data_IF_452047647982
#
_entry.id   IF_452047647982
#
_cell.length_a   1.000
_cell.length_b   1.000
_cell.length_c   1.000
_cell.angle_alpha   90.00
_cell.angle_beta   90.00
_cell.angle_gamma   90.00
#
_symmetry.space_group_name_H-M   'P 1'
#
loop_
_entity.id
_entity.type
_entity.pdbx_description
1 polymer ?
#
# COMPACT_ATOMS: atom_id res chain seq x y z
N UNK A 1 -6.10 2.38 8.71
CA UNK A 1 -5.07 3.07 9.55
C UNK A 1 -4.67 4.39 8.51
N UNK A 2 -4.45 5.41 8.93
CA UNK A 2 -4.36 6.33 8.56
C UNK A 2 -2.71 6.58 7.23
N UNK A 3 -2.18 6.85 6.26
CA UNK A 3 -0.91 7.16 5.72
C UNK A 3 -0.29 8.44 5.82
N UNK A 4 0.19 8.74 7.12
CA UNK A 4 0.91 10.15 6.77
C UNK A 4 1.82 10.59 6.10
N UNK A 5 2.12 11.77 5.24
CA UNK A 5 3.16 12.64 4.87
C UNK A 5 4.38 12.79 5.76
N UNK A 6 5.57 12.66 5.39
CA UNK A 6 6.95 12.77 6.16
C UNK A 6 6.58 14.48 6.74
N UNK A 7 6.27 15.33 6.21
CA UNK A 7 5.79 16.52 7.00
C UNK A 7 4.69 16.20 8.36
N UNK A 8 3.55 15.62 7.69
CA UNK A 8 2.68 14.96 8.91
C UNK A 8 3.53 14.53 10.21
N UNK A 9 4.38 13.40 9.93
CA UNK A 9 5.20 12.88 11.16
C UNK A 9 6.11 13.55 11.86
N UNK A 10 6.72 14.64 11.32
CA UNK A 10 7.25 15.81 12.29
C UNK A 10 6.75 16.78 12.85
N UNK A 11 5.17 16.77 12.19
CA UNK A 11 4.20 17.63 13.22
C UNK A 11 3.99 16.81 14.16
N UNK A 12 3.91 15.26 13.83
CA UNK A 12 3.38 14.84 15.03
C UNK A 12 4.31 14.62 15.99
N UNK A 13 5.71 14.09 15.57
CA UNK A 13 6.98 14.28 16.84
C UNK A 13 6.77 15.48 17.61
N UNK A 14 6.98 16.65 16.93
CA UNK A 14 7.05 18.03 17.79
C UNK A 14 5.48 18.04 18.55
N UNK A 15 4.34 17.84 18.20
CA UNK A 15 3.37 17.95 19.24
C UNK A 15 3.32 17.01 20.25
N UNK A 16 3.75 15.56 19.85
CA UNK A 16 4.27 14.79 21.23
C UNK A 16 5.25 15.03 21.97
N UNK A 17 6.62 15.47 22.01
CA UNK A 17 7.64 16.42 22.46
C UNK A 17 6.65 16.52 23.56
N UNK A 18 5.92 18.15 22.88
CA UNK A 18 5.47 19.27 23.41
C UNK A 18 4.48 18.62 24.94
N UNK A 19 3.28 17.56 24.17
CA UNK A 19 2.14 17.52 24.91
C UNK A 19 2.83 16.36 25.84
N UNK A 20 3.71 15.64 25.64
CA UNK A 20 4.44 14.67 26.49
C UNK A 20 5.38 14.97 27.67
N UNK A 21 5.65 16.09 27.16
CA UNK A 21 7.50 17.28 27.96
C UNK A 21 8.00 15.83 27.78
N UNK A 22 8.22 15.46 26.94
CA UNK A 22 9.30 14.75 26.45
C UNK A 22 10.63 15.59 25.47
N UNK A 23 11.56 15.24 25.25
CA UNK A 23 12.21 15.42 24.33
C UNK A 23 12.48 14.80 22.87
N UNK A 24 12.63 15.35 21.83
CA UNK A 24 12.94 14.53 20.75
C UNK A 24 14.45 13.00 20.77
N UNK A 25 14.79 13.51 21.68
CA UNK A 25 16.17 12.53 22.02
C UNK A 25 15.18 11.05 22.71
N UNK A 26 14.34 11.63 23.99
CA UNK A 26 13.35 10.35 24.36
C UNK A 26 12.69 9.99 23.42
N UNK A 27 11.90 10.38 22.46
CA UNK A 27 10.95 10.01 21.24
C UNK A 27 12.23 8.99 20.60
N UNK A 28 13.17 9.19 20.26
CA UNK A 28 14.16 8.64 19.36
C UNK A 28 14.61 7.29 20.32
N UNK A 29 14.76 7.13 21.67
CA UNK A 29 14.99 6.32 22.68
C UNK A 29 14.14 5.09 22.86
N UNK A 30 12.81 5.72 22.40
CA UNK A 30 11.56 5.00 22.37
C UNK A 30 11.48 3.97 21.31
N UNK A 31 11.78 4.51 20.03
CA UNK A 31 11.84 3.70 18.52
C UNK A 31 12.98 3.35 18.50
N UNK A 32 14.04 3.57 19.34
CA UNK A 32 14.81 2.53 19.20
C UNK A 32 15.01 0.88 20.06
N UNK A 33 14.46 1.23 21.25
CA UNK A 33 13.75 0.15 22.12
C UNK A 33 12.71 -0.75 21.18
N UNK A 34 11.98 0.17 20.65
CA UNK A 34 11.04 -1.08 19.90
C UNK A 34 11.89 -1.71 19.28
N UNK A 35 12.68 -1.47 17.90
CA UNK A 35 13.53 -2.11 17.44
C UNK A 35 14.42 -3.04 17.87
N UNK A 36 14.82 -2.63 19.10
CA UNK A 36 15.99 -3.09 19.96
C UNK A 36 15.39 -4.77 20.17
N UNK A 37 13.90 -4.36 20.93
CA UNK A 37 13.22 -5.58 21.23
C UNK A 37 12.50 -6.10 20.50
N UNK A 38 12.31 -6.16 19.17
CA UNK A 38 11.87 -7.08 17.98
C UNK A 38 12.93 -7.60 17.78
N UNK A 39 14.55 -7.00 17.54
CA UNK A 39 15.55 -8.02 17.05
C UNK A 39 15.61 -9.05 18.62
N UNK A 40 16.07 -8.84 19.37
CA UNK A 40 16.61 -9.18 20.75
C UNK A 40 15.35 -10.39 21.17
N UNK A 41 14.37 -10.17 20.87
CA UNK A 41 12.92 -11.58 21.08
C UNK A 41 13.00 -12.74 19.41
N UNK A 42 14.00 -12.17 18.94
CA UNK A 42 13.78 -13.26 17.84
C UNK A 42 15.20 -13.91 17.37
N UNK A 43 16.20 -13.06 18.11
CA UNK A 43 17.76 -13.24 18.32
C UNK A 43 17.86 -14.07 19.48
N UNK A 44 17.17 -14.15 20.27
CA UNK A 44 17.12 -14.93 21.88
C UNK A 44 18.53 -15.34 22.16
N UNK A 45 19.16 -14.42 21.95
CA UNK A 45 20.88 -13.85 22.79
C UNK A 45 21.68 -15.30 21.59
N UNK A 46 21.48 -15.66 20.46
CA UNK A 46 22.17 -15.86 19.52
C UNK A 46 23.33 -15.08 19.16
N UNK A 47 24.86 -15.04 19.02
CA UNK A 47 25.65 -14.57 19.03
C UNK A 47 26.24 -14.14 17.48
N UNK A 48 24.82 -14.10 16.43
CA UNK A 48 25.30 -13.40 14.92
C UNK A 48 25.96 -12.45 15.62
N UNK A 49 26.45 -12.13 14.30
CA UNK A 49 27.42 -10.53 13.81
C UNK A 49 26.35 -9.68 13.24
N UNK A 50 26.37 -8.74 13.85
CA UNK A 50 25.05 -7.37 13.97
C UNK A 50 25.88 -5.87 13.82
N UNK A 51 25.24 -5.65 11.77
CA UNK A 51 26.50 -4.60 11.62
C UNK A 51 25.34 -3.48 11.70
N UNK A 52 25.44 -2.31 11.92
CA UNK A 52 24.73 -1.52 12.42
C UNK A 52 25.71 -0.17 11.75
N UNK A 53 24.95 0.20 10.02
CA UNK A 53 25.39 1.61 10.15
C UNK A 53 24.01 2.25 9.95
N UNK A 54 24.93 3.48 10.37
CA UNK A 54 24.00 5.11 11.00
C UNK A 54 24.66 5.69 10.15
N UNK A 55 23.57 6.69 9.35
CA UNK A 55 23.83 7.81 8.58
C UNK A 55 24.08 9.20 9.96
N UNK A 56 24.07 10.19 9.58
CA UNK A 56 24.31 11.51 10.49
C UNK A 56 23.31 12.19 10.77
N UNK A 57 22.12 11.73 10.52
CA UNK A 57 20.97 12.15 10.68
C UNK A 57 20.08 11.42 12.16
N UNK A 58 18.70 11.80 12.01
CA UNK A 58 17.96 10.82 13.12
C UNK A 58 17.52 9.78 12.88
N UNK A 59 17.49 9.33 11.47
CA UNK A 59 17.54 7.64 11.32
C UNK A 59 18.57 6.83 11.92
N UNK A 60 20.02 7.54 11.61
CA UNK A 60 21.45 6.89 12.47
C UNK A 60 21.70 7.49 13.17
N UNK A 61 20.65 8.38 14.54
CA UNK A 61 20.71 8.01 15.85
C UNK A 61 19.96 7.08 16.34
N UNK A 62 18.63 6.79 15.55
CA UNK A 62 17.67 5.56 15.99
C UNK A 62 18.68 4.07 15.86
N UNK A 63 19.62 4.26 14.96
CA UNK A 63 20.35 3.08 14.96
C UNK A 63 21.39 3.11 15.88
N UNK A 64 22.06 4.39 16.41
CA UNK A 64 23.16 4.21 17.43
C UNK A 64 22.17 4.05 18.93
N UNK A 65 20.88 4.26 18.83
CA UNK A 65 19.93 3.63 20.23
C UNK A 65 19.85 2.25 20.18
N UNK A 66 19.57 1.29 19.02
CA UNK A 66 19.81 0.63 18.91
C UNK A 66 21.23 -0.43 18.62
N UNK A 67 22.49 0.07 18.08
CA UNK A 67 23.30 -0.37 19.03
C UNK A 67 23.59 -0.54 20.34
N UNK A 68 23.58 0.62 20.90
CA UNK A 68 23.86 1.11 22.10
C UNK A 68 23.45 -0.28 23.12
N UNK A 69 21.65 -0.29 22.99
CA UNK A 69 21.21 -1.48 23.94
C UNK A 69 21.51 -3.15 23.52
N UNK A 70 21.82 -3.33 21.74
CA UNK A 70 22.16 -4.80 21.42
C UNK A 70 23.30 -4.61 22.29
N UNK A 71 24.68 -3.73 22.54
CA UNK A 71 25.58 -3.87 23.75
C UNK A 71 25.61 -4.17 24.61
N UNK A 72 24.97 -3.68 25.11
CA UNK A 72 24.24 -3.98 26.76
C UNK A 72 23.82 -5.01 27.32
N UNK A 73 23.24 -5.48 26.11
CA UNK A 73 22.57 -6.85 26.11
C UNK A 73 23.61 -7.93 25.44
N UNK A 74 24.77 -7.80 25.32
CA UNK A 74 25.81 -8.76 24.95
C UNK A 74 26.17 -9.53 23.83
N UNK A 75 25.06 -8.49 23.03
CA UNK A 75 25.37 -9.01 21.27
C UNK A 75 26.97 -7.99 20.55
N UNK A 76 27.00 -9.44 19.64
CA UNK A 76 28.16 -9.25 19.04
C UNK A 76 27.95 -8.19 17.96
N UNK A 77 27.98 -6.42 17.99
CA UNK A 77 28.01 -5.35 17.46
C UNK A 77 29.20 -4.82 16.80
N UNK A 78 28.96 -4.55 15.29
CA UNK A 78 30.01 -3.94 14.80
C UNK A 78 29.23 -2.32 14.13
N UNK A 79 29.34 -1.17 14.88
CA UNK A 79 28.75 -0.09 14.62
C UNK A 79 29.58 0.71 13.88
N UNK A 80 28.89 1.22 12.64
CA UNK A 80 29.82 1.83 11.49
C UNK A 80 29.23 3.51 11.77
N UNK A 81 30.01 4.08 11.24
CA UNK A 81 29.20 5.87 11.00
C UNK A 81 29.18 6.08 9.24
N UNK A 82 28.40 6.24 8.37
CA UNK A 82 28.38 6.44 7.56
C UNK A 82 28.52 8.16 7.30
N UNK A 83 29.80 8.57 6.83
CA UNK A 83 30.30 10.07 7.36
C UNK A 83 30.64 10.89 5.72
N UNK A 84 29.44 11.03 4.87
CA UNK A 84 29.33 11.56 4.00
C UNK A 84 29.00 12.96 3.64
N UNK A 85 28.99 13.87 5.26
CA UNK A 85 28.82 14.94 5.29
C UNK A 85 28.69 15.34 6.77
N UNK A 86 29.23 16.84 6.92
CA UNK A 86 29.62 17.70 8.01
C UNK A 86 28.28 17.85 9.13
N UNK A 87 26.94 17.99 8.39
CA UNK A 87 25.70 18.39 9.06
C UNK A 87 25.14 16.97 9.73
N UNK A 88 25.47 17.05 10.69
CA UNK A 88 24.83 16.42 11.79
C UNK A 88 23.82 16.66 12.63
N UNK A 89 22.73 15.84 13.49
CA UNK A 89 21.32 16.21 13.45
C UNK A 89 21.86 15.84 15.12
N UNK A 90 20.90 16.85 15.96
CA UNK A 90 20.98 17.41 17.34
C UNK A 90 21.36 15.48 18.19
N UNK A 91 20.14 15.04 17.57
CA UNK A 91 19.85 13.75 18.39
C UNK A 91 20.94 12.40 18.06
N UNK A 92 21.66 12.49 16.62
CA UNK A 92 22.50 11.68 16.31
C UNK A 92 23.52 12.01 17.21
N UNK A 93 24.17 12.75 17.36
CA UNK A 93 25.10 13.33 18.31
C UNK A 93 25.00 13.17 19.83
N UNK A 94 24.14 13.23 20.47
CA UNK A 94 23.72 12.75 21.64
C UNK A 94 23.62 11.16 22.35
N UNK A 95 23.14 10.65 20.88
CA UNK A 95 23.43 9.04 20.51
C UNK A 95 24.90 8.45 20.39
N UNK A 96 25.37 9.04 19.85
CA UNK A 96 26.68 9.63 19.36
C UNK A 96 27.93 9.23 20.57
N UNK A 97 27.65 10.20 21.54
CA UNK A 97 28.05 10.15 22.48
C UNK A 97 28.05 8.95 23.70
N UNK A 98 26.27 9.00 23.88
CA UNK A 98 25.75 7.62 24.77
C UNK A 98 26.90 6.41 24.25
N UNK A 99 27.27 5.95 23.37
CA UNK A 99 27.65 4.93 22.73
C UNK A 99 29.08 4.65 23.88
N UNK A 100 30.03 5.94 23.97
CA UNK A 100 30.90 5.36 24.90
C UNK A 100 30.85 5.20 26.37
N UNK A 101 29.47 4.90 27.00
CA UNK A 101 28.90 4.30 28.24
C UNK A 101 28.92 3.05 28.36
N UNK A 102 29.01 2.13 27.05
CA UNK A 102 28.33 1.08 27.36
C UNK A 102 29.74 0.02 26.25
N UNK A 103 30.77 1.17 25.45
CA UNK A 103 31.65 -0.51 24.91
C UNK A 103 32.94 0.77 24.70
N UNK A 104 33.83 0.51 24.81
CA UNK A 104 35.63 0.56 24.33
C UNK A 104 35.68 0.87 23.03
N UNK A 105 34.77 -0.06 22.30
CA UNK A 105 35.26 0.25 20.97
C UNK A 105 34.16 1.20 19.87
N UNK A 106 34.77 2.38 19.91
CA UNK A 106 34.12 3.43 19.00
C UNK A 106 33.66 3.18 17.78
N UNK A 107 32.37 3.81 17.26
CA UNK A 107 31.84 3.44 15.65
C UNK A 107 32.99 3.56 14.95
N UNK A 108 32.99 2.78 13.85
CA UNK A 108 34.04 2.84 12.59
C UNK A 108 33.54 4.25 11.85
N UNK A 109 34.04 5.42 11.72
CA UNK A 109 33.33 6.49 10.73
C UNK A 109 33.89 6.47 9.37
N UNK A 110 32.76 5.82 8.66
CA UNK A 110 33.59 5.57 6.89
C UNK A 110 33.30 7.23 6.26
N UNK A 111 34.43 6.85 5.78
CA UNK A 111 34.82 8.95 4.85
C UNK A 111 34.42 8.56 3.84
N UNK A 112 33.84 7.50 3.58
CA UNK A 112 33.00 7.45 2.13
C UNK A 112 34.10 6.99 0.75
N UNK A 113 35.10 6.85 1.21
CA UNK A 113 35.96 6.54 0.05
C UNK A 113 36.75 5.44 1.01
N UNK A 114 36.23 4.87 1.73
CA UNK A 114 37.17 3.81 2.45
C UNK A 114 36.47 2.28 1.49
N UNK A 115 37.41 1.58 1.82
CA UNK A 115 36.68 0.06 1.62
C UNK A 115 35.47 -0.47 2.86
N UNK A 116 34.89 -1.14 2.45
CA UNK A 116 33.58 -1.38 3.03
C UNK A 116 34.37 -2.80 4.37
N UNK A 117 33.85 -3.01 5.61
CA UNK A 117 34.02 -3.86 6.39
C UNK A 117 33.44 -5.39 5.77
N UNK A 118 34.19 -6.45 6.49
CA UNK A 118 33.58 -7.76 6.02
C UNK A 118 32.06 -8.21 6.27
N UNK A 119 31.11 -8.29 5.55
CA UNK A 119 30.13 -9.19 6.06
C UNK A 119 30.05 -9.98 5.43
N UNK A 120 29.89 -11.45 6.50
CA UNK A 120 29.48 -12.62 5.88
C UNK A 120 27.71 -13.12 5.85
N UNK A 121 27.22 -13.96 4.65
CA UNK A 121 26.18 -14.37 4.62
C UNK A 121 25.33 -14.59 5.81
N UNK A 122 25.84 -14.73 6.80
CA UNK A 122 24.95 -15.64 7.89
C UNK A 122 24.25 -14.10 8.96
N UNK A 123 25.31 -13.04 9.05
CA UNK A 123 25.50 -11.84 9.43
C UNK A 123 23.82 -11.15 9.39
N UNK A 124 23.80 -9.69 9.94
CA UNK A 124 22.57 -9.05 10.25
C UNK A 124 23.06 -7.49 10.02
N UNK A 125 23.00 -7.10 8.98
CA UNK A 125 22.90 -5.67 8.32
C UNK A 125 21.56 -5.33 9.06
N UNK A 126 21.86 -4.08 10.32
CA UNK A 126 21.09 -2.98 10.29
C UNK A 126 21.31 -1.43 9.70
N UNK A 127 20.38 -1.56 8.68
CA UNK A 127 20.37 -0.26 7.63
C UNK A 127 19.46 0.96 8.44
N UNK A 128 20.66 1.64 8.96
CA UNK A 128 19.70 3.08 9.22
C UNK A 128 20.77 4.23 9.47
N UNK A 129 20.94 4.23 7.88
CA UNK A 129 21.58 5.25 7.07
C UNK A 129 20.77 6.63 6.49
N UNK A 130 19.30 6.62 6.20
CA UNK A 130 18.24 7.48 5.62
C UNK A 130 17.02 7.06 6.10
N UNK A 131 16.52 7.94 6.74
CA UNK A 131 15.09 7.63 6.63
C UNK A 131 14.04 8.60 5.98
N UNK A 132 12.40 8.96 6.25
CA UNK A 132 11.92 9.63 5.84
C UNK A 132 12.59 10.95 5.54
N UNK A 133 13.72 11.37 6.13
CA UNK A 133 14.33 12.74 5.74
C UNK A 133 15.24 12.90 4.70
N UNK A 134 15.42 11.27 3.70
CA UNK A 134 16.12 11.70 2.40
C UNK A 134 15.34 12.92 1.56
N UNK A 135 16.04 13.67 0.79
CA UNK A 135 16.29 14.51 -0.21
C UNK A 135 16.63 14.82 -1.50
N UNK A 136 17.28 14.27 -1.48
CA UNK A 136 18.92 13.90 -2.71
C UNK A 136 18.71 12.65 -2.81
N UNK A 137 19.22 12.42 -4.04
CA UNK A 137 19.72 11.14 -4.44
C UNK A 137 21.11 10.83 -3.65
N UNK A 138 21.52 9.30 -2.96
CA UNK A 138 22.69 8.71 -3.03
C UNK A 138 23.73 8.84 -3.66
N UNK A 139 24.71 9.23 -3.04
CA UNK A 139 26.53 9.68 -3.89
C UNK A 139 27.27 8.00 -4.17
N UNK A 140 27.63 8.23 -5.18
CA UNK A 140 28.30 6.80 -6.26
C UNK A 140 28.69 5.69 -4.65
N UNK A 141 29.62 6.52 -3.87
CA UNK A 141 30.01 5.44 -2.78
C UNK A 141 28.78 4.99 -2.17
N UNK A 142 28.04 5.54 -1.65
CA UNK A 142 26.61 5.24 -0.79
C UNK A 142 26.06 3.92 -1.79
N UNK A 143 25.83 4.43 -2.68
CA UNK A 143 25.19 3.42 -3.98
C UNK A 143 26.04 1.91 -3.77
N UNK A 144 27.41 2.15 -3.92
CA UNK A 144 28.13 1.05 -3.89
C UNK A 144 28.12 0.19 -3.07
N UNK A 145 27.89 1.06 -1.72
CA UNK A 145 27.44 0.37 -0.27
C UNK A 145 26.17 -0.63 -0.54
N UNK A 146 24.73 0.01 -0.76
CA UNK A 146 23.85 -0.59 -0.71
C UNK A 146 24.25 -1.64 -1.70
N UNK A 147 24.97 -1.92 -2.77
CA UNK A 147 25.20 -2.71 -3.46
C UNK A 147 25.55 -3.88 -3.11
N UNK A 148 27.00 -3.98 -2.34
CA UNK A 148 27.46 -4.39 -1.03
C UNK A 148 26.66 -5.34 -0.33
N UNK A 149 25.61 -4.72 0.21
CA UNK A 149 24.84 -4.86 1.38
C UNK A 149 23.66 -6.00 0.51
N UNK A 150 23.24 -5.77 -0.74
CA UNK A 150 22.49 -7.01 -1.73
C UNK A 150 23.61 -7.78 -1.95
N UNK A 151 25.24 -8.08 -2.24
CA UNK A 151 26.01 -8.85 -2.73
C UNK A 151 26.19 -9.89 -1.65
N UNK A 152 26.35 -9.24 -0.18
CA UNK A 152 26.36 -10.11 0.53
C UNK A 152 25.80 -11.12 1.20
N UNK A 153 24.05 -10.81 0.87
CA UNK A 153 23.03 -12.00 0.79
C UNK A 153 22.44 -12.30 2.32
N UNK A 154 23.20 -11.02 3.27
CA UNK A 154 22.92 -11.20 4.98
C UNK A 154 21.87 -10.68 5.17
N UNK A 155 20.91 -10.94 6.21
CA UNK A 155 19.33 -10.28 6.45
C UNK A 155 19.82 -8.74 7.15
N UNK A 156 19.27 -8.44 6.08
CA UNK A 156 19.17 -6.83 6.14
C UNK A 156 18.03 -6.19 6.73
N UNK A 157 17.85 -5.35 7.82
CA UNK A 157 17.18 -4.99 8.87
C UNK A 157 17.46 -3.70 8.17
N UNK A 158 16.02 -2.64 7.61
CA UNK A 158 16.27 -1.21 7.79
C UNK A 158 15.17 -0.89 8.61
N UNK A 159 15.45 0.71 9.13
CA UNK A 159 15.07 1.26 10.04
C UNK A 159 14.30 2.76 9.48
N UNK A 160 12.92 2.53 10.16
CA UNK A 160 12.28 3.26 9.35
C UNK A 160 11.53 2.88 8.00
N UNK A 161 12.27 2.97 6.99
CA UNK A 161 12.52 2.90 5.46
C UNK A 161 13.51 2.48 4.83
N UNK A 162 13.63 1.50 3.84
CA UNK A 162 14.45 1.18 3.40
C UNK A 162 15.21 2.30 2.42
N UNK A 163 17.32 2.47 3.23
CA UNK A 163 18.04 3.80 2.74
C UNK A 163 17.99 4.23 0.95
N UNK A 164 17.72 5.20 0.94
CA UNK A 164 17.63 5.39 -0.60
C UNK A 164 15.89 5.42 -0.93
N UNK A 165 15.28 5.10 -0.25
CA UNK A 165 13.49 4.89 -0.74
C UNK A 165 12.94 6.21 -0.76
N UNK A 166 12.32 6.82 -1.50
CA UNK A 166 11.30 7.79 -0.78
C UNK A 166 9.92 7.17 -0.18
N UNK A 167 9.07 7.75 0.51
CA UNK A 167 8.19 7.70 1.28
C UNK A 167 6.79 7.34 0.15
N UNK A 168 7.17 8.23 -1.15
CA UNK A 168 5.47 7.99 -1.87
C UNK A 168 5.89 8.07 -3.17
N UNK A 169 7.68 7.81 -3.81
CA UNK A 169 7.56 7.81 -5.82
C UNK A 169 8.55 6.59 -5.78
N UNK A 170 8.61 5.77 -6.62
CA UNK A 170 9.23 4.87 -7.23
C UNK A 170 10.26 5.47 -7.22
N UNK A 171 11.83 4.91 -7.04
CA UNK A 171 13.24 5.34 -7.31
C UNK A 171 13.53 5.01 -8.73
N UNK A 172 14.26 6.06 -9.21
CA UNK A 172 14.45 5.98 -10.45
C UNK A 172 15.72 5.32 -10.99
N UNK A 173 16.93 4.82 -9.96
CA UNK A 173 17.98 3.82 -9.42
C UNK A 173 17.79 3.32 -8.69
N UNK A 174 17.86 1.55 -9.12
CA UNK A 174 17.61 0.65 -8.32
C UNK A 174 18.50 0.49 -6.68
N UNK A 175 19.83 0.56 -7.69
CA UNK A 175 20.78 0.60 -6.93
C UNK A 175 21.23 1.97 -6.16
N UNK A 176 20.52 2.69 -5.85
CA UNK A 176 20.70 3.71 -5.14
C UNK A 176 19.39 3.42 -3.45
N UNK A 177 19.47 2.35 -3.93
CA UNK A 177 18.39 1.94 -2.73
C UNK A 177 18.79 0.40 -1.89
N UNK A 178 18.63 0.69 -0.44
CA UNK A 178 18.74 -0.84 0.17
C UNK A 178 17.08 -1.92 -0.38
N UNK A 179 17.69 -2.96 -0.09
CA UNK A 179 17.30 -4.14 -0.62
C UNK A 179 17.27 -5.00 0.96
N UNK A 180 15.99 -4.60 1.20
CA UNK A 180 15.71 -5.22 3.34
C UNK A 180 14.67 -6.70 3.02
N UNK A 181 15.42 -7.22 3.67
CA UNK A 181 14.83 -8.46 4.26
C UNK A 181 13.29 -7.90 5.01
N UNK A 182 14.00 -7.09 6.27
CA UNK A 182 12.51 -6.73 6.36
C UNK A 182 12.55 -5.24 7.06
N UNK A 183 11.74 -4.44 7.48
CA UNK A 183 12.03 -2.83 7.29
C UNK A 183 10.94 -2.85 8.73
N UNK A 184 11.17 -2.26 10.10
CA UNK A 184 10.49 -1.25 10.98
C UNK A 184 10.40 0.04 10.73
N UNK A 185 9.25 0.29 9.82
CA UNK A 185 8.46 1.58 10.46
C UNK A 185 8.09 2.04 11.61
N UNK A 186 8.05 3.29 11.98
CA UNK A 186 7.35 3.99 12.82
C UNK A 186 5.68 4.72 12.64
N UNK A 187 4.94 4.47 13.80
CA UNK A 187 4.02 5.19 13.99
C UNK A 187 2.73 4.70 12.72
N UNK A 188 3.19 4.46 11.49
CA UNK A 188 2.09 4.75 10.48
C UNK A 188 3.31 4.10 9.29
N UNK A 189 2.51 3.00 8.55
CA UNK A 189 3.27 2.57 7.40
C UNK A 189 3.36 3.70 6.32
N UNK A 190 4.17 3.45 5.65
CA UNK A 190 4.40 4.62 4.36
C UNK A 190 3.81 4.20 3.13
N UNK A 191 3.64 4.98 2.22
CA UNK A 191 2.29 4.90 0.76
C UNK A 191 3.45 3.75 -0.03
N UNK A 192 5.13 4.02 0.30
CA UNK A 192 5.84 3.33 -1.16
C UNK A 192 5.87 1.84 -0.19
N UNK A 193 5.18 1.23 0.46
CA UNK A 193 5.36 -0.06 1.02
C UNK A 193 4.07 -0.86 0.63
N UNK A 194 3.27 -0.05 -0.49
CA UNK A 194 1.91 -0.18 -1.18
C UNK A 194 1.76 -0.51 -2.16
N UNK A 195 3.23 -0.07 -2.86
CA UNK A 195 3.74 0.33 -4.43
C UNK A 195 3.91 -0.71 -5.06
N UNK A 196 3.39 -1.65 -6.19
CA UNK A 196 3.95 -3.02 -6.56
C UNK A 196 5.51 -2.89 -6.67
N UNK A 197 5.82 -1.77 -7.82
CA UNK A 197 7.36 -2.05 -7.61
C UNK A 197 8.34 -1.54 -7.06
N UNK A 198 8.01 -0.84 -6.10
CA UNK A 198 8.87 -1.01 -4.84
C UNK A 198 9.00 -2.15 -3.34
N UNK A 199 7.92 -2.76 -3.50
CA UNK A 199 7.92 -4.37 -3.31
C UNK A 199 8.97 -5.11 -2.86
N UNK A 200 9.90 -4.83 -3.85
CA UNK A 200 11.29 -5.33 -3.57
C UNK A 200 12.29 -5.12 -3.00
N UNK A 201 12.19 -3.83 -2.28
CA UNK A 201 12.74 -3.26 -1.79
C UNK A 201 12.57 -3.47 0.15
N UNK A 202 11.48 -3.77 0.21
CA UNK A 202 10.71 -3.72 1.72
C UNK A 202 9.88 -5.22 1.75
N UNK A 203 10.67 -6.37 1.66
CA UNK A 203 9.70 -7.75 1.08
C UNK A 203 9.12 -7.84 2.22
N UNK A 204 9.02 -7.26 3.67
CA UNK A 204 8.51 -7.41 4.61
C UNK A 204 8.77 -6.30 5.86
N UNK A 205 7.59 -6.01 6.33
CA UNK A 205 7.74 -4.56 6.91
C UNK A 205 6.56 -4.80 8.29
N UNK A 206 6.86 -4.38 9.20
CA UNK A 206 5.84 -3.66 10.46
C UNK A 206 5.94 -2.69 10.97
N UNK A 207 5.17 -2.07 11.60
CA UNK A 207 5.28 -0.85 12.08
C UNK A 207 5.11 -0.72 13.29
N UNK A 208 6.05 0.23 14.30
CA UNK A 208 6.22 -0.55 15.61
C UNK A 208 5.45 1.02 16.32
N UNK A 209 4.78 0.64 17.52
CA UNK A 209 4.06 1.92 18.01
C UNK A 209 5.24 2.52 19.18
N UNK A 210 5.50 3.67 18.26
CA UNK A 210 6.38 4.97 19.21
C UNK A 210 6.06 5.40 20.34
N UNK A 211 4.60 5.72 20.37
CA UNK A 211 3.90 6.39 21.65
C UNK A 211 3.32 8.09 20.89
N UNK A 212 3.38 7.56 19.21
CA UNK A 212 2.56 9.32 19.32
C UNK A 212 1.39 9.99 19.32
N UNK A 213 1.08 10.94 19.94
CA UNK A 213 0.02 11.61 20.35
C UNK A 213 -1.51 11.24 19.24
N UNK A 214 -2.46 10.45 20.39
CA UNK A 214 -3.23 9.59 19.56
C UNK A 214 -4.33 10.69 19.36
N UNK A 215 -5.04 12.24 19.69
CA UNK A 215 -5.37 12.58 19.25
C UNK A 215 -4.82 13.33 17.51
N UNK A 216 -3.88 13.61 17.56
CA UNK A 216 -3.24 14.04 16.85
C UNK A 216 -3.46 12.88 15.64
N UNK A 217 -2.99 11.84 15.85
CA UNK A 217 -3.22 10.76 14.61
C UNK A 217 -4.93 10.91 14.11
N UNK A 218 -5.89 10.32 15.06
CA UNK A 218 -6.80 10.87 14.68
C UNK A 218 -7.65 11.74 13.65
N UNK A 219 -7.18 12.68 14.40
CA UNK A 219 -7.72 14.15 13.95
C UNK A 219 -6.66 14.72 12.46
N UNK A 220 -5.74 14.48 12.62
CA UNK A 220 -5.15 14.57 11.07
C UNK A 220 -5.94 14.06 9.96
N UNK A 221 -6.28 14.77 9.03
CA UNK A 221 -6.19 14.29 7.31
C UNK A 221 -5.42 14.06 7.03
N UNK A 222 -5.38 12.78 5.94
CA UNK A 222 -4.43 12.17 5.06
C UNK A 222 -5.02 11.98 3.74
N UNK A 223 -4.49 12.21 3.20
CA UNK A 223 -4.17 11.45 1.46
C UNK A 223 -4.45 10.32 1.09
N UNK A 224 -4.24 9.16 2.25
CA UNK A 224 -4.41 7.88 1.79
C UNK A 224 -4.51 7.22 3.20
N UNK A 225 -5.51 6.48 2.95
CA UNK A 225 -6.04 5.36 4.35
C UNK A 225 -5.36 4.11 3.66
N UNK A 226 -5.09 3.43 4.86
CA UNK A 226 -5.03 1.51 4.81
C UNK A 226 -6.44 1.45 5.43
N UNK A 227 -7.01 0.45 4.39
CA UNK A 227 -8.44 -0.18 4.50
C UNK A 227 -7.85 -1.50 4.82
N UNK A 228 -7.96 -1.79 5.94
CA UNK A 228 -7.67 -3.64 7.11
C UNK A 228 -8.52 -3.70 7.70
N UNK A 229 -8.54 -5.07 8.17
CA UNK A 229 -9.78 -5.79 9.01
C UNK A 229 -10.38 -4.91 9.52
N UNK A 230 -9.66 -4.63 10.73
CA UNK A 230 -10.76 -3.56 11.42
C UNK A 230 -11.10 -2.38 10.57
N UNK A 231 -10.71 -1.54 9.57
CA UNK A 231 -11.57 -0.38 9.31
C UNK A 231 -12.57 -1.17 8.09
N UNK A 232 -12.27 -2.52 7.45
CA UNK A 232 -13.44 -3.01 7.06
C UNK A 232 -15.02 -3.28 8.04
N UNK A 233 -14.64 -3.57 9.18
CA UNK A 233 -15.74 -4.18 9.88
C UNK A 233 -16.97 -2.74 10.39
N UNK A 234 -17.02 -1.61 10.52
CA UNK A 234 -17.68 -0.86 10.32
C UNK A 234 -18.65 -0.62 9.13
N UNK A 235 -17.88 -0.67 7.94
CA UNK A 235 -18.20 -0.50 6.65
C UNK A 235 -19.59 -1.79 6.60
N UNK A 236 -19.28 -2.84 7.30
CA UNK A 236 -20.19 -3.88 6.99
C UNK A 236 -21.35 -3.67 7.80
N UNK A 237 -22.54 -4.12 6.71
CA UNK A 237 -23.93 -3.70 7.10
C UNK A 237 -24.70 -4.64 8.08
N UNK A 238 -25.09 -4.76 9.24
CA UNK A 238 -25.59 -6.11 10.15
C UNK A 238 -27.33 -6.14 9.16
N UNK A 239 -27.49 -7.64 9.35
CA UNK A 239 -28.84 -7.95 8.87
C UNK A 239 -29.96 -7.81 10.22
N UNK A 240 -30.91 -7.13 10.35
CA UNK A 240 -31.90 -7.55 11.01
C UNK A 240 -32.53 -8.66 11.18
N UNK A 241 -33.25 -9.26 12.28
CA UNK A 241 -34.13 -10.01 12.25
C UNK A 241 -35.26 -10.37 11.81
N UNK A 242 -35.81 -9.40 11.38
CA UNK A 242 -36.74 -9.44 10.63
C UNK A 242 -37.04 -8.42 9.77
N UNK A 243 -36.10 -8.56 8.82
CA UNK A 243 -35.44 -7.91 7.43
C UNK A 243 -36.04 -9.07 6.60
N UNK A 244 -36.31 -8.74 5.03
CA UNK A 244 -36.75 -9.51 3.83
C UNK A 244 -35.82 -8.89 2.74
N UNK A 245 -35.76 -9.77 1.72
CA UNK A 245 -35.19 -9.14 0.51
C UNK A 245 -35.44 -7.84 -0.13
N UNK A 246 -35.89 -7.33 0.46
CA UNK A 246 -36.49 -5.84 -0.43
C UNK A 246 -35.68 -5.06 0.21
N UNK A 247 -35.38 -4.92 1.80
CA UNK A 247 -34.68 -4.58 2.33
C UNK A 247 -32.96 -4.06 2.02
N UNK A 248 -32.56 -5.30 1.09
CA UNK A 248 -31.59 -5.09 1.00
C UNK A 248 -31.02 -4.99 -0.42
N UNK A 249 -31.97 -4.24 -1.29
CA UNK A 249 -32.12 -3.81 -2.74
C UNK A 249 -31.78 -5.40 -3.45
N UNK A 250 -31.93 -4.60 -4.87
CA UNK A 250 -32.18 -5.36 -6.13
C UNK A 250 -30.83 -4.67 -6.91
N UNK A 251 -30.17 -5.70 -7.22
CA UNK A 251 -28.70 -5.48 -8.24
C UNK A 251 -29.34 -6.08 -9.78
N UNK A 252 -29.07 -4.68 -10.51
CA UNK A 252 -28.93 -5.70 -12.17
C UNK A 252 -27.44 -5.43 -12.52
N UNK A 253 -27.38 -6.82 -13.14
CA UNK A 253 -25.77 -7.21 -14.26
C UNK A 253 -26.04 -6.69 -15.48
N UNK A 254 -26.03 -6.16 -16.02
CA UNK A 254 -25.84 -6.03 -17.83
C UNK A 254 -24.78 -6.35 -18.15
N UNK A 255 -24.56 -7.16 -19.06
CA UNK A 255 -23.00 -7.54 -19.86
C UNK A 255 -23.45 -9.24 -20.65
N UNK A 256 -22.15 -9.50 -20.89
CA UNK A 256 -22.08 -11.15 -21.49
C UNK A 256 -22.35 -10.54 -22.90
N UNK A 257 -21.79 -11.46 -23.71
CA UNK A 257 -21.42 -12.03 -25.36
C UNK A 257 -21.69 -13.07 -25.49
N UNK A 258 -22.12 -13.93 -26.66
CA UNK A 258 -21.32 -15.18 -27.33
C UNK A 258 -20.27 -15.40 -26.59
N UNK A 259 -19.94 -16.52 -25.85
CA UNK A 259 -18.44 -16.80 -25.53
C UNK A 259 -17.87 -16.45 -23.92
N UNK A 260 -18.73 -15.10 -23.26
CA UNK A 260 -18.64 -14.23 -22.63
C UNK A 260 -19.33 -14.24 -21.17
N UNK A 261 -20.07 -15.56 -21.60
CA UNK A 261 -21.71 -14.91 -20.38
C UNK A 261 -20.87 -15.38 -18.81
N UNK A 262 -19.94 -16.38 -18.83
CA UNK A 262 -19.53 -16.43 -17.63
C UNK A 262 -18.98 -15.47 -16.79
N UNK A 263 -18.68 -13.81 -17.90
CA UNK A 263 -18.78 -13.20 -16.99
C UNK A 263 -20.26 -12.55 -16.12
N UNK A 264 -20.95 -12.34 -16.61
CA UNK A 264 -21.95 -12.08 -15.63
C UNK A 264 -22.44 -13.15 -14.87
N UNK A 265 -22.38 -14.21 -14.72
CA UNK A 265 -22.68 -15.04 -14.10
C UNK A 265 -21.68 -15.15 -12.86
N UNK A 266 -20.57 -14.69 -12.96
CA UNK A 266 -19.56 -14.60 -11.71
C UNK A 266 -19.96 -13.43 -10.84
N UNK A 267 -20.10 -12.29 -11.79
CA UNK A 267 -20.72 -10.61 -10.82
C UNK A 267 -21.99 -10.96 -10.13
N UNK A 268 -22.73 -11.48 -10.81
CA UNK A 268 -23.89 -11.74 -10.29
C UNK A 268 -24.36 -12.53 -9.30
N UNK A 269 -23.39 -13.51 -9.39
CA UNK A 269 -23.13 -14.55 -8.03
C UNK A 269 -22.38 -13.63 -7.20
N UNK A 270 -21.51 -13.11 -7.25
CA UNK A 270 -20.91 -11.98 -5.94
C UNK A 270 -21.59 -11.38 -5.44
N UNK A 271 -22.53 -10.17 -5.90
CA UNK A 271 -23.39 -9.65 -5.88
C UNK A 271 -24.20 -10.33 -4.92
N UNK A 272 -24.92 -11.48 -4.93
CA UNK A 272 -25.39 -12.01 -4.25
C UNK A 272 -25.38 -12.69 -2.98
N UNK A 273 -23.58 -12.91 -3.21
CA UNK A 273 -22.91 -13.42 -1.78
C UNK A 273 -22.59 -12.28 -0.76
N UNK A 274 -22.49 -10.80 -1.22
CA UNK A 274 -22.04 -9.77 -0.14
C UNK A 274 -22.97 -9.29 0.18
N UNK A 275 -24.26 -9.73 -0.43
CA UNK A 275 -25.50 -9.69 0.64
C UNK A 275 -26.66 -9.04 0.08
N UNK A 276 -26.49 -8.57 -1.47
CA UNK A 276 -28.29 -8.21 -1.86
C UNK A 276 -29.20 -9.13 -2.13
N UNK A 277 -30.53 -8.35 -1.71
CA UNK A 277 -31.80 -9.16 -1.54
C UNK A 277 -32.23 -9.56 -2.88
N UNK A 278 -32.00 -9.11 -3.84
CA UNK A 278 -32.32 -9.70 -5.19
C UNK A 278 -31.41 -9.49 -6.43
N UNK A 279 -31.25 -10.04 -7.24
CA UNK A 279 -30.18 -10.05 -8.10
C UNK A 279 -30.98 -10.78 -9.23
N UNK A 280 -30.96 -9.51 -10.46
CA UNK A 280 -31.23 -9.98 -11.79
C UNK A 280 -30.30 -9.99 -12.94
N UNK A 281 -29.88 -10.25 -13.95
CA UNK A 281 -28.82 -10.22 -14.97
C UNK A 281 -29.71 -10.01 -16.34
N UNK A 282 -29.50 -8.76 -17.11
CA UNK A 282 -29.67 -8.28 -18.31
C UNK A 282 -28.51 -8.87 -19.57
N UNK A 283 -28.89 -10.04 -20.46
CA UNK A 283 -27.51 -10.81 -21.57
C UNK A 283 -28.54 -11.08 -22.55
N UNK A 284 -27.51 -11.51 -23.89
CA UNK A 284 -28.01 -11.70 -24.77
C UNK A 284 -28.33 -13.51 -24.91
N UNK A 285 -29.60 -13.61 -25.90
CA UNK A 285 -30.02 -14.81 -25.47
C UNK A 285 -29.47 -15.85 -25.26
N UNK A 286 -28.32 -16.08 -25.99
CA UNK A 286 -27.33 -17.14 -26.04
C UNK A 286 -26.52 -17.32 -24.21
N UNK A 287 -26.77 -16.26 -23.31
CA UNK A 287 -26.63 -16.42 -22.16
C UNK A 287 -27.95 -17.10 -21.36
N UNK A 288 -29.19 -16.90 -21.85
CA UNK A 288 -30.47 -17.52 -20.73
C UNK A 288 -29.97 -19.01 -19.99
N UNK A 289 -29.87 -20.19 -20.93
CA UNK A 289 -29.89 -20.58 -20.45
C UNK A 289 -28.79 -21.34 -19.42
N UNK A 290 -27.42 -20.72 -20.13
CA UNK A 290 -26.30 -20.95 -18.90
C UNK A 290 -26.32 -20.16 -17.75
N UNK A 291 -26.79 -19.22 -17.06
CA UNK A 291 -27.14 -18.41 -16.20
C UNK A 291 -28.56 -19.14 -15.54
N UNK A 292 -29.42 -19.56 -16.06
CA UNK A 292 -30.37 -20.44 -15.58
C UNK A 292 -29.97 -21.68 -15.38
N UNK A 293 -28.47 -22.70 -15.24
CA UNK A 293 -28.30 -23.76 -15.44
C UNK A 293 -27.50 -23.87 -14.47
N UNK A 294 -26.46 -22.16 -14.47
CA UNK A 294 -25.16 -22.29 -13.41
C UNK A 294 -25.48 -21.98 -11.75
N UNK A 295 -26.34 -20.90 -11.89
CA UNK A 295 -26.89 -19.93 -11.18
C UNK A 295 -28.27 -19.60 -11.27
N UNK A 296 -29.14 -20.23 -10.84
CA UNK A 296 -30.66 -20.62 -10.62
C UNK A 296 -31.65 -19.00 -10.07
N UNK A 297 -30.48 -18.68 -9.06
CA UNK A 297 -31.07 -18.09 -8.21
C UNK A 297 -31.35 -16.42 -8.73
N UNK A 298 -30.56 -16.34 -10.21
CA UNK A 298 -30.64 -15.01 -10.87
C UNK A 298 -31.42 -14.94 -11.52
N UNK A 299 -32.48 -13.48 -11.78
CA UNK A 299 -33.56 -13.58 -12.27
C UNK A 299 -32.97 -13.38 -13.77
N UNK A 300 -33.57 -13.80 -15.29
CA UNK A 300 -32.75 -13.18 -16.44
C UNK A 300 -33.64 -13.01 -16.66
N UNK A 301 -33.11 -11.67 -17.53
CA UNK A 301 -34.05 -10.75 -18.69
C UNK A 301 -33.07 -10.95 -20.15
N UNK A 302 -33.66 -11.09 -21.17
CA UNK A 302 -32.85 -11.41 -22.40
C UNK A 302 -32.92 -10.00 -23.18
N UNK A 303 -31.91 -10.05 -23.94
CA UNK A 303 -31.59 -8.92 -25.34
C UNK A 303 -32.92 -9.66 -26.39
N UNK A 304 -32.96 -8.90 -27.57
CA UNK A 304 -33.53 -9.39 -28.49
C UNK A 304 -32.93 -10.24 -29.39
N UNK A 305 -31.60 -9.74 -29.39
CA UNK A 305 -30.10 -10.43 -30.39
C UNK A 305 -29.78 -11.86 -29.38
N UNK A 306 -29.66 -12.77 -30.06
CA UNK A 306 -28.43 -14.00 -29.66
C UNK A 306 -27.45 -13.75 -29.36
N UNK A 307 -26.81 -12.88 -29.81
CA UNK A 307 -25.20 -13.30 -28.88
C UNK A 307 -24.35 -11.53 -28.56
N UNK A 308 -25.45 -10.97 -28.72
CA UNK A 308 -24.72 -9.56 -28.23
C UNK A 308 -25.63 -8.25 -27.51
N UNK A 309 -25.57 -7.54 -26.72
CA UNK A 309 -26.21 -6.48 -26.63
C UNK A 309 -26.90 -5.68 -27.23
N UNK A 310 -28.01 -5.61 -27.84
CA UNK A 310 -28.69 -4.28 -29.06
C UNK A 310 -29.47 -3.50 -28.33
N UNK A 311 -29.83 -3.76 -27.59
CA UNK A 311 -30.56 -2.44 -26.49
C UNK A 311 -30.63 -2.89 -25.10
N UNK A 312 -31.18 -1.68 -24.54
CA UNK A 312 -31.36 -2.21 -23.33
C UNK A 312 -32.61 -1.94 -22.27
N UNK A 313 -33.59 -2.15 -22.55
CA UNK A 313 -34.96 -1.91 -22.14
C UNK A 313 -35.36 -3.12 -20.85
N UNK A 314 -35.05 -2.74 -19.94
CA UNK A 314 -35.39 -3.32 -18.46
C UNK A 314 -36.39 -3.27 -17.74
N UNK A 315 -37.34 -3.90 -18.03
CA UNK A 315 -38.93 -4.02 -17.22
C UNK A 315 -38.84 -4.65 -15.48
N UNK A 316 -38.00 -3.59 -14.83
CA UNK A 316 -37.58 -4.08 -13.40
C UNK A 316 -36.88 -3.06 -12.81
N UNK A 317 -37.16 -2.14 -11.39
CA UNK A 317 -36.69 -1.25 -10.59
C UNK A 317 -35.66 -1.91 -10.06
N UNK A 318 -34.33 -1.82 -10.30
CA UNK A 318 -32.95 -2.15 -9.51
C UNK A 318 -32.56 -1.13 -8.65
N UNK A 319 -31.65 -1.31 -7.55
CA UNK A 319 -31.62 0.14 -6.98
C UNK A 319 -29.90 -0.14 -7.14
N UNK A 320 -29.29 -0.49 -8.05
CA UNK A 320 -28.18 -0.39 -8.54
C UNK A 320 -27.52 -1.30 -9.76
N UNK A 321 -27.13 -1.30 -10.57
CA UNK A 321 -26.66 -1.39 -11.71
C UNK A 321 -25.33 -1.50 -12.05
N UNK A 322 -24.56 -2.70 -12.10
CA UNK A 322 -23.22 -3.31 -12.90
C UNK A 322 -23.11 -3.26 -14.49
N UNK A 323 -22.64 -3.06 -15.09
CA UNK A 323 -22.67 -2.86 -16.78
C UNK A 323 -21.06 -3.08 -17.04
N UNK A 324 -21.37 -3.83 -18.17
CA UNK A 324 -19.58 -3.59 -19.23
C UNK A 324 -18.71 -5.32 -18.98
N UNK A 325 -19.29 -5.45 -18.03
CA UNK A 325 -18.73 -7.55 -17.97
C UNK A 325 -19.11 -8.32 -19.07
N UNK A 326 -17.90 -8.63 -20.22
CA UNK A 326 -17.75 -9.35 -21.04
C UNK A 326 -19.09 -8.99 -22.19
N UNK A 327 -19.48 -7.44 -22.10
CA UNK A 327 -20.71 -6.95 -23.16
C UNK A 327 -20.07 -6.73 -24.54
N UNK A 328 -18.93 -6.79 -24.74
CA UNK A 328 -17.87 -6.57 -25.88
C UNK A 328 -18.42 -5.17 -26.41
N UNK A 329 -17.80 -4.69 -27.81
CA UNK A 329 -17.25 -3.62 -27.76
C UNK A 329 -18.33 -3.04 -29.72
N UNK A 330 -19.49 -3.83 -30.32
CA UNK A 330 -19.82 -3.75 -31.07
C UNK A 330 -20.55 -2.82 -31.25
N UNK A 331 -20.80 -2.23 -32.88
CA UNK A 331 -21.14 -0.73 -32.97
C UNK A 331 -22.93 -0.78 -32.28
N UNK A 332 -23.41 -2.03 -32.34
CA UNK A 332 -24.91 -1.68 -31.59
C UNK A 332 -24.86 -1.93 -30.27
N UNK A 333 -24.14 -2.39 -30.01
CA UNK A 333 -23.59 -2.49 -28.27
C UNK A 333 -23.12 -1.32 -27.43
N UNK A 334 -22.39 -0.50 -28.09
CA UNK A 334 -21.91 0.99 -28.07
C UNK A 334 -23.03 2.20 -27.81
N UNK A 335 -23.89 1.42 -29.34
CA UNK A 335 -25.18 2.54 -29.24
C UNK A 335 -26.11 2.19 -27.84
N UNK A 336 -26.19 0.96 -27.76
CA UNK A 336 -27.60 0.94 -26.60
C UNK A 336 -26.43 0.65 -24.87
N UNK A 337 -25.29 0.96 -25.34
CA UNK A 337 -24.95 1.51 -23.97
C UNK A 337 -25.27 3.36 -24.17
N UNK A 338 -24.81 3.88 -24.85
CA UNK A 338 -25.00 5.30 -24.73
C UNK A 338 -26.74 5.52 -24.31
N UNK A 339 -27.23 4.63 -25.47
CA UNK A 339 -29.09 4.94 -24.93
C UNK A 339 -28.97 5.00 -23.52
N UNK A 340 -28.69 3.87 -22.93
CA UNK A 340 -28.71 3.58 -21.62
C UNK A 340 -28.32 4.71 -20.88
N UNK A 341 -26.77 5.18 -20.83
CA UNK A 341 -26.63 6.36 -19.86
C UNK A 341 -27.28 7.62 -19.95
N UNK A 342 -27.88 7.56 -21.20
CA UNK A 342 -28.96 8.76 -21.18
C UNK A 342 -29.69 9.08 -20.37
N UNK A 343 -30.18 7.69 -20.22
CA UNK A 343 -31.36 7.45 -19.70
C UNK A 343 -31.65 7.05 -17.88
N UNK A 344 -30.41 6.46 -17.92
CA UNK A 344 -30.09 6.17 -16.19
C UNK A 344 -29.93 6.85 -15.01
N UNK A 345 -30.37 7.45 -14.31
CA UNK A 345 -30.06 7.85 -13.15
C UNK A 345 -29.74 7.06 -11.62
N UNK A 346 -29.94 5.87 -11.90
CA UNK A 346 -29.48 4.76 -10.70
C UNK A 346 -27.62 4.90 -10.59
N UNK A 347 -27.19 4.54 -9.99
CA UNK A 347 -26.07 4.32 -9.19
C UNK A 347 -25.03 3.03 -9.95
N UNK A 348 -24.24 3.74 -10.35
CA UNK A 348 -23.48 2.41 -11.47
C UNK A 348 -22.45 1.96 -10.95
N UNK A 349 -22.07 0.76 -11.70
CA UNK A 349 -20.74 0.46 -11.81
C UNK A 349 -20.13 -0.29 -12.92
N UNK A 350 -19.00 0.15 -13.40
CA UNK A 350 -18.78 -0.39 -14.47
C UNK A 350 -17.20 -0.47 -14.95
N UNK A 351 -17.24 -1.79 -15.34
CA UNK A 351 -15.86 -2.90 -15.62
C UNK A 351 -15.96 -3.04 -17.26
N UNK A 352 -14.30 -3.38 -17.43
CA UNK A 352 -14.20 -4.53 -18.37
C UNK A 352 -14.75 -4.01 -19.54
N UNK A 353 -15.60 -4.20 -20.57
CA UNK A 353 -15.62 -3.69 -21.78
C UNK A 353 -16.68 -2.31 -21.98
N UNK A 354 -17.38 -2.10 -20.86
CA UNK A 354 -17.88 -0.96 -20.51
C UNK A 354 -17.33 0.48 -20.02
N UNK A 355 -16.10 -0.14 -19.56
CA UNK A 355 -15.04 1.09 -19.66
C UNK A 355 -14.06 1.17 -21.23
N UNK A 356 -13.87 0.27 -21.86
CA UNK A 356 -13.01 0.62 -22.88
C UNK A 356 -14.49 0.74 -24.31
N UNK A 357 -15.63 1.01 -23.84
CA UNK A 357 -16.91 1.51 -24.21
C UNK A 357 -16.12 3.33 -24.13
N UNK A 358 -16.19 3.66 -22.51
CA UNK A 358 -16.05 5.20 -22.49
C UNK A 358 -14.72 5.81 -22.59
N UNK A 359 -14.04 4.32 -23.00
CA UNK A 359 -12.65 5.40 -23.44
C UNK A 359 -12.59 5.62 -24.89
N UNK A 360 -13.34 4.70 -25.67
CA UNK A 360 -13.45 4.77 -27.30
C UNK A 360 -14.14 6.16 -27.39
N UNK A 361 -15.64 6.24 -26.76
CA UNK A 361 -15.98 7.53 -26.40
C UNK A 361 -16.21 8.33 -25.11
N UNK A 362 -14.95 9.26 -25.15
CA UNK A 362 -14.81 10.18 -23.74
C UNK A 362 -15.99 10.81 -23.31
N UNK A 363 -16.66 11.19 -24.63
CA UNK A 363 -18.09 12.16 -24.40
C UNK A 363 -19.25 11.97 -23.61
N UNK A 364 -19.06 10.22 -23.23
CA UNK A 364 -20.19 9.48 -22.60
C UNK A 364 -19.83 9.41 -20.94
N UNK A 365 -18.58 10.05 -20.71
CA UNK A 365 -18.31 10.04 -19.01
C UNK A 365 -19.02 11.55 -18.76
N UNK A 366 -19.91 12.37 -19.61
CA UNK A 366 -20.62 13.76 -19.25
C UNK A 366 -22.30 12.48 -18.71
N UNK A 367 -22.22 11.81 -18.98
CA UNK A 367 -23.48 11.04 -19.01
C UNK A 367 -23.45 10.10 -17.89
N UNK A 368 -22.44 10.24 -17.03
CA UNK A 368 -22.23 8.91 -16.10
C UNK A 368 -22.84 9.93 -14.71
N UNK A 369 -23.84 9.16 -13.83
CA UNK A 369 -24.79 9.66 -12.92
C UNK A 369 -23.60 9.79 -11.21
N UNK A 370 -23.75 10.12 -10.69
CA UNK A 370 -23.09 10.62 -9.60
C UNK A 370 -22.97 9.43 -9.00
N UNK A 371 -22.14 9.28 -8.01
CA UNK A 371 -21.45 7.66 -7.73
C UNK A 371 -21.15 6.67 -7.98
N UNK A 372 -21.18 7.00 -9.49
CA UNK A 372 -20.74 5.96 -10.38
C UNK A 372 -19.48 5.47 -9.91
N UNK A 373 -19.22 3.76 -9.63
CA UNK A 373 -17.80 2.94 -9.51
C UNK A 373 -17.43 2.85 -10.76
N UNK A 374 -16.07 3.18 -11.36
CA UNK A 374 -15.27 2.74 -12.48
C UNK A 374 -14.40 1.59 -11.83
N UNK A 375 -14.03 0.65 -12.23
CA UNK A 375 -12.95 -0.68 -11.61
C UNK A 375 -12.16 -0.88 -12.81
N UNK A 376 -11.17 -0.28 -13.34
CA UNK A 376 -10.20 -0.40 -14.46
C UNK A 376 -8.95 -1.02 -13.98
N UNK A 377 -8.40 -2.16 -14.64
CA UNK A 377 -6.74 -2.54 -14.22
C UNK A 377 -6.20 -1.35 -15.22
N UNK A 378 -5.41 -1.42 -14.74
CA UNK A 378 -4.01 -0.40 -15.77
C UNK A 378 -3.82 -0.33 -17.05
N UNK A 379 -3.98 -0.83 -17.63
CA UNK A 379 -4.27 -1.20 -19.32
C UNK A 379 -5.66 -0.44 -19.55
N UNK A 380 -6.81 -0.24 -18.97
CA UNK A 380 -8.41 0.23 -19.31
C UNK A 380 -8.27 1.55 -18.79
N UNK A 381 -7.03 1.89 -17.60
CA UNK A 381 -6.96 3.34 -17.44
C UNK A 381 -6.76 4.23 -17.97
N UNK A 382 -5.60 3.17 -18.77
CA UNK A 382 -4.72 4.10 -19.51
C UNK A 382 -5.25 4.58 -20.83
N UNK A 383 -6.22 3.61 -21.24
CA UNK A 383 -7.15 4.12 -22.67
C UNK A 383 -7.89 5.19 -22.56
N UNK A 384 -8.52 4.92 -21.01
CA UNK A 384 -9.41 5.85 -20.88
C UNK A 384 -9.05 7.38 -20.20
N UNK A 385 -7.57 7.69 -19.81
CA UNK A 385 -7.15 8.92 -19.19
C UNK A 385 -6.09 9.10 -20.01
N UNK A 386 -5.01 8.52 -20.79
CA UNK A 386 -3.74 8.38 -21.52
C UNK A 386 -2.79 7.71 -20.25
N UNK A 387 -1.71 8.01 -20.97
CA UNK A 387 -0.49 7.42 -20.47
C UNK A 387 -0.53 8.47 -19.02
N UNK A 388 0.26 7.86 -17.75
CA UNK A 388 0.63 8.90 -16.46
C UNK A 388 2.17 8.23 -16.16
N UNK A 389 3.00 9.10 -15.76
CA UNK A 389 4.23 9.00 -15.62
C UNK A 389 4.13 8.47 -13.70
#
# INVERSE_FOLDING_TARGET
MKLFSKEQIYKGDKITEKKQNISSTDLMERAGIQIFNWLHKRMQGAQVPIHVFCGIGNNGGDGLVVSRHLITHGYNVNTYVVNCSDKRSKDFLVNYDRIKNVTKQWPTLLSCKEEFPVIGHDDIIVDAIFGIGLNRPADDWVKALFQYFRASKAFTLSVDVPSGLYTNKVPEDEDAVVWSSFTLSFQSPKLVFFLPETAKFAVQWDVLDIGIDRDYLFATETDAELIGKFEVLPLYKPRDKFSHKGHFGHSLIIGGSYGKIGAVTLASRAALSVGAGLISAYVPKCGYTILQSSFPEAMVLTDVDKNIITDIDVNIDPTVIGIGVGIGTDNLTITAFETFLKQNKLPLVIDADGINILARKKSLLELLPENTVLTPHPKELERLVGTWN
#
